data_IF_315356279806
#
_entry.id   IF_315356279806
#
_cell.length_a   1.000
_cell.length_b   1.000
_cell.length_c   1.000
_cell.angle_alpha   90.00
_cell.angle_beta   90.00
_cell.angle_gamma   90.00
#
_symmetry.space_group_name_H-M   'P 1'
#
loop_
_entity.id
_entity.type
_entity.pdbx_description
1 polymer ?
#
# COMPACT_ATOMS: atom_id res chain seq x y z
N UNK A 1 -53.76 -35.09 -4.88
CA UNK A 1 -51.72 -35.38 -4.77
C UNK A 1 -51.50 -33.94 -5.10
N UNK A 2 -50.60 -33.40 -3.62
CA UNK A 2 -49.72 -32.35 -3.77
C UNK A 2 -48.40 -32.69 -4.16
N UNK A 3 -47.64 -32.23 -5.02
CA UNK A 3 -46.67 -32.18 -5.51
C UNK A 3 -45.48 -31.10 -5.04
N UNK A 4 -44.88 -31.35 -3.87
CA UNK A 4 -43.88 -30.33 -3.45
C UNK A 4 -42.10 -30.65 -4.22
N UNK A 5 -42.63 -29.31 -5.03
CA UNK A 5 -40.81 -29.50 -5.63
C UNK A 5 -39.87 -28.26 -5.11
N UNK A 6 -39.22 -29.09 -4.23
CA UNK A 6 -37.98 -28.46 -3.87
C UNK A 6 -37.14 -27.75 -5.01
N UNK A 7 -36.83 -26.94 -5.30
CA UNK A 7 -35.81 -26.36 -5.84
C UNK A 7 -34.67 -25.62 -4.61
N UNK A 8 -33.50 -26.42 -4.95
CA UNK A 8 -32.42 -26.09 -4.72
C UNK A 8 -31.41 -24.91 -5.57
N UNK A 9 -31.84 -23.57 -4.86
CA UNK A 9 -31.09 -22.54 -5.50
C UNK A 9 -29.24 -22.89 -5.92
N UNK A 10 -28.24 -22.92 -6.79
CA UNK A 10 -27.35 -22.60 -5.83
C UNK A 10 -26.84 -21.37 -5.52
N UNK A 11 -26.65 -20.96 -4.35
CA UNK A 11 -26.08 -20.11 -4.20
C UNK A 11 -24.38 -20.09 -4.52
N UNK A 12 -24.40 -18.77 -6.03
CA UNK A 12 -23.23 -18.60 -6.43
C UNK A 12 -22.77 -17.96 -5.69
N UNK A 13 -21.56 -18.63 -4.71
CA UNK A 13 -20.77 -17.91 -4.05
C UNK A 13 -19.47 -17.39 -4.74
N UNK A 14 -20.08 -16.03 -5.53
CA UNK A 14 -19.09 -15.28 -6.50
C UNK A 14 -17.47 -15.31 -5.40
N UNK A 15 -16.50 -15.82 -5.34
CA UNK A 15 -15.67 -15.36 -4.66
C UNK A 15 -14.56 -14.77 -5.82
N UNK A 16 -15.42 -13.01 -4.91
CA UNK A 16 -14.87 -11.89 -5.64
C UNK A 16 -13.22 -12.33 -5.34
N UNK A 17 -12.27 -12.59 -6.40
CA UNK A 17 -10.99 -12.30 -6.43
C UNK A 17 -10.62 -10.84 -6.41
N UNK A 18 -10.50 -10.45 -5.36
CA UNK A 18 -10.04 -8.90 -4.76
C UNK A 18 -9.21 -8.74 -5.66
N UNK A 19 -9.21 -7.57 -6.72
CA UNK A 19 -7.68 -7.14 -7.21
C UNK A 19 -7.15 -6.50 -6.74
N UNK A 20 -5.83 -6.94 -6.69
CA UNK A 20 -4.67 -6.63 -5.94
C UNK A 20 -4.19 -4.99 -6.06
N UNK A 21 -4.45 -4.70 -4.65
CA UNK A 21 -4.50 -3.15 -4.27
C UNK A 21 -3.15 -3.01 -3.90
N UNK A 22 -2.87 -1.90 -4.21
CA UNK A 22 -1.73 -0.96 -3.23
C UNK A 22 -2.28 0.67 -3.02
N UNK A 23 -2.18 0.95 -1.68
CA UNK A 23 -2.84 2.08 -0.94
C UNK A 23 -1.19 2.63 -0.68
N UNK A 24 -0.84 3.58 -0.94
CA UNK A 24 0.29 4.87 -0.94
C UNK A 24 -0.16 6.09 -0.12
N UNK A 25 0.11 6.64 0.70
CA UNK A 25 0.92 7.96 1.17
C UNK A 25 1.13 8.77 1.46
N UNK A 26 1.29 9.99 1.59
CA UNK A 26 2.50 10.59 2.47
C UNK A 26 2.27 11.29 3.32
N UNK A 27 2.95 11.73 4.51
CA UNK A 27 3.03 12.19 5.67
C UNK A 27 4.35 12.99 6.09
N UNK A 28 4.10 14.39 6.40
CA UNK A 28 5.32 15.53 6.74
C UNK A 28 5.14 15.78 8.36
N UNK A 29 6.64 15.12 8.42
CA UNK A 29 6.15 16.08 10.22
C UNK A 29 6.16 17.71 9.89
N UNK A 30 5.48 18.30 11.03
CA UNK A 30 5.17 19.14 11.16
C UNK A 30 4.94 19.60 12.68
N UNK A 31 5.87 20.35 13.32
CA UNK A 31 6.58 20.44 14.42
C UNK A 31 6.43 18.88 14.97
N UNK A 32 5.63 18.11 16.25
CA UNK A 32 6.07 17.09 17.16
C UNK A 32 4.73 16.18 16.36
N UNK A 33 3.89 16.28 14.75
CA UNK A 33 2.72 15.45 14.66
C UNK A 33 3.05 15.01 13.13
N UNK A 34 2.85 13.99 12.89
CA UNK A 34 2.69 13.51 11.21
C UNK A 34 1.46 14.05 10.52
N UNK A 35 1.63 14.95 9.58
CA UNK A 35 0.06 15.21 9.39
C UNK A 35 0.02 14.64 7.58
N UNK A 36 -0.73 14.06 6.75
CA UNK A 36 -1.19 13.81 5.98
C UNK A 36 -0.74 14.60 4.42
N UNK A 37 -0.45 14.62 3.58
CA UNK A 37 0.18 15.30 2.27
C UNK A 37 -0.59 14.70 1.45
N UNK A 38 -0.56 15.61 0.28
CA UNK A 38 -1.28 15.63 -1.30
C UNK A 38 -0.01 14.53 -1.39
N UNK A 39 -0.11 13.83 -2.50
CA UNK A 39 1.27 13.25 -2.85
C UNK A 39 1.68 13.95 -4.38
N UNK A 40 1.40 15.25 -4.77
CA UNK A 40 1.36 16.15 -6.25
C UNK A 40 2.12 17.20 -4.73
N UNK A 41 1.93 17.07 -3.82
CA UNK A 41 3.03 18.20 -2.50
C UNK A 41 4.62 18.28 -3.08
N UNK A 42 5.17 19.50 -3.30
CA UNK A 42 6.12 19.62 -3.34
C UNK A 42 6.96 20.03 -2.43
N UNK A 43 8.31 18.96 -1.30
CA UNK A 43 8.55 19.33 -0.46
C UNK A 43 9.93 20.03 -0.63
N UNK A 44 10.28 20.61 -0.08
CA UNK A 44 11.64 21.72 0.46
C UNK A 44 12.55 21.02 0.98
N UNK A 45 14.08 21.39 0.89
CA UNK A 45 14.77 20.56 1.38
C UNK A 45 14.59 21.03 2.79
N UNK A 46 15.18 19.95 3.59
CA UNK A 46 14.80 19.61 5.31
C UNK A 46 13.85 19.28 5.51
N UNK A 47 12.28 19.22 4.69
CA UNK A 47 11.35 18.37 5.30
C UNK A 47 11.93 16.89 5.48
N UNK A 48 10.74 17.00 7.03
CA UNK A 48 11.15 15.41 7.01
C UNK A 48 10.05 14.69 6.45
N UNK A 49 9.53 13.53 5.59
CA UNK A 49 8.69 13.09 5.38
C UNK A 49 9.08 11.70 5.77
N UNK A 50 7.74 11.05 5.28
CA UNK A 50 7.15 9.49 5.45
C UNK A 50 6.73 9.00 4.39
N UNK A 51 6.24 7.52 3.91
CA UNK A 51 5.33 6.93 3.03
C UNK A 51 4.28 6.01 4.20
N UNK A 52 3.45 6.36 4.05
CA UNK A 52 2.77 5.59 4.41
C UNK A 52 2.09 4.52 3.42
N UNK A 53 2.51 2.92 3.36
CA UNK A 53 1.96 1.91 2.30
C UNK A 53 1.29 0.60 3.03
N UNK A 54 0.27 0.43 2.43
CA UNK A 54 -0.63 -0.92 2.62
C UNK A 54 -0.72 -1.80 1.31
N UNK A 55 -0.64 -2.83 1.50
CA UNK A 55 -0.78 -3.96 0.24
C UNK A 55 -1.84 -4.78 0.53
N UNK A 56 -2.77 -5.22 0.25
CA UNK A 56 -3.66 -6.52 0.39
C UNK A 56 -3.53 -7.77 -0.14
N UNK A 57 -2.02 -7.24 -0.58
CA UNK A 57 -1.07 -8.93 -0.82
C UNK A 57 0.26 -8.52 -0.29
N UNK A 58 0.96 -10.11 0.12
CA UNK A 58 2.04 -10.23 0.85
C UNK A 58 3.43 -10.27 -0.29
N UNK A 59 4.34 -9.42 -0.21
CA UNK A 59 5.72 -9.52 -0.91
C UNK A 59 6.74 -8.74 -0.13
N UNK A 60 7.34 -8.47 -1.46
CA UNK A 60 9.15 -7.77 -1.03
C UNK A 60 8.20 -5.98 -1.93
N UNK A 61 8.50 -4.99 -0.98
CA UNK A 61 8.65 -3.57 -1.33
C UNK A 61 9.77 -3.20 -1.60
N UNK A 62 10.51 -2.39 -2.84
CA UNK A 62 11.35 -1.88 -2.96
C UNK A 62 11.26 -0.05 -3.69
N UNK A 63 11.50 0.60 -2.47
CA UNK A 63 11.62 1.95 -2.70
C UNK A 63 12.87 2.67 -3.39
N UNK A 64 12.48 2.91 -4.59
CA UNK A 64 12.89 3.94 -5.61
C UNK A 64 12.71 5.46 -5.80
N UNK A 65 13.56 6.27 -5.67
CA UNK A 65 13.70 7.74 -5.84
C UNK A 65 14.33 7.97 -7.47
N UNK A 66 13.35 8.52 -8.22
CA UNK A 66 13.75 8.78 -9.31
C UNK A 66 13.60 10.88 -10.02
N UNK A 67 15.31 10.80 -10.23
CA UNK A 67 15.13 12.11 -10.24
C UNK A 67 14.60 12.63 -11.80
N UNK A 68 14.13 14.19 -11.79
CA UNK A 68 14.15 14.30 -13.03
C UNK A 68 14.50 14.06 -14.38
N UNK A 69 15.55 14.31 -14.26
CA UNK A 69 16.54 13.83 -15.02
C UNK A 69 16.86 12.03 -15.50
N UNK A 70 15.79 11.58 -14.89
CA UNK A 70 15.88 10.21 -15.04
C UNK A 70 16.58 9.01 -14.85
N UNK A 71 17.72 9.58 -13.33
CA UNK A 71 18.29 8.75 -12.70
C UNK A 71 17.15 7.72 -11.26
N UNK A 72 17.97 6.59 -11.46
CA UNK A 72 16.95 6.15 -10.28
C UNK A 72 18.36 5.77 -9.16
N UNK A 73 17.88 5.75 -7.83
CA UNK A 73 18.63 5.14 -6.61
C UNK A 73 17.62 4.74 -5.99
N UNK A 74 18.07 2.64 -5.61
CA UNK A 74 17.02 2.42 -4.33
C UNK A 74 17.40 2.78 -2.87
N UNK A 75 16.19 3.36 -2.86
CA UNK A 75 16.47 4.08 -1.48
C UNK A 75 16.07 2.61 -0.13
N UNK A 76 16.35 2.63 1.22
CA UNK A 76 16.52 1.75 1.81
C UNK A 76 15.86 2.22 3.18
N UNK A 77 14.56 1.51 3.31
CA UNK A 77 14.10 1.83 4.18
C UNK A 77 14.70 1.75 6.00
N UNK A 78 14.18 2.88 6.78
CA UNK A 78 15.23 3.21 8.14
C UNK A 78 14.92 1.73 9.02
N UNK A 79 16.19 1.07 9.65
CA UNK A 79 15.93 -0.07 10.42
C UNK A 79 15.62 -0.77 9.68
N UNK A 80 15.96 -1.18 8.07
CA UNK A 80 15.64 -2.57 7.51
C UNK A 80 17.26 -3.16 7.50
N UNK A 81 17.44 -4.28 7.16
CA UNK A 81 19.06 -4.94 7.27
C UNK A 81 19.12 -4.88 5.43
N UNK A 82 17.94 -4.86 4.49
CA UNK A 82 18.45 -5.04 2.84
C UNK A 82 17.57 -4.11 2.80
N UNK A 83 17.35 -4.09 1.44
CA UNK A 83 17.10 -3.31 0.14
C UNK A 83 15.65 -3.23 -0.01
N UNK A 84 15.12 -4.47 0.18
CA UNK A 84 13.84 -4.78 0.23
C UNK A 84 13.19 -5.12 1.22
N UNK A 85 11.64 -4.76 1.37
CA UNK A 85 11.29 -4.74 2.62
C UNK A 85 9.74 -6.21 2.25
N UNK A 86 9.86 -7.00 3.14
CA UNK A 86 9.06 -7.93 3.24
C UNK A 86 7.60 -7.50 3.78
N UNK A 87 6.73 -7.05 3.19
CA UNK A 87 5.22 -7.07 3.41
C UNK A 87 3.80 -7.78 3.65
N UNK A 88 3.72 -7.25 4.29
CA UNK A 88 2.15 -8.39 4.61
C UNK A 88 1.20 -8.23 4.44
N UNK A 89 0.03 -8.88 3.70
CA UNK A 89 -1.06 -8.53 3.55
C UNK A 89 -1.57 -7.87 4.60
N UNK A 90 -2.92 -6.85 4.33
CA UNK A 90 -3.31 -5.47 5.28
C UNK A 90 -3.00 -4.84 6.04
N UNK A 91 -1.30 -5.01 6.50
CA UNK A 91 -0.77 -4.58 7.36
C UNK A 91 -0.19 -3.07 6.79
N UNK A 92 -0.05 -2.13 7.79
CA UNK A 92 0.38 -0.76 6.97
C UNK A 92 1.73 -0.13 7.63
N UNK A 93 2.85 0.24 7.00
CA UNK A 93 4.17 0.52 6.80
C UNK A 93 4.20 1.83 6.95
N UNK A 94 5.44 2.62 7.30
CA UNK A 94 5.66 3.85 7.73
C UNK A 94 7.61 3.84 7.38
#
# INVERSE_FOLDING_TARGET
>A
MISVCLLFLPASSSSQEATPQVEVGVEQQVKDKWESRDLATVFRAADEIRFRFRSSFSGNLLLINRSSEGQSRVLKASGADNTALQVEAGQTYY
#
